data_IF_431776365340
#
_entry.id   IF_431776365340
#
_cell.length_a   1.000
_cell.length_b   1.000
_cell.length_c   1.000
_cell.angle_alpha   90.00
_cell.angle_beta   90.00
_cell.angle_gamma   90.00
#
_symmetry.space_group_name_H-M   'P 1'
#
loop_
_entity.id
_entity.type
_entity.pdbx_description
1 polymer ?
#
# COMPACT_ATOMS: atom_id res chain seq x y z
N UNK A 1 5.39 15.81 1.01
CA UNK A 1 6.63 15.06 0.20
C UNK A 1 8.15 16.26 0.58
N UNK A 2 9.06 15.56 0.74
CA UNK A 2 10.23 16.12 0.79
C UNK A 2 11.45 15.18 0.53
N UNK A 3 12.37 15.81 -0.54
CA UNK A 3 13.61 15.40 -1.17
C UNK A 3 14.79 16.28 -0.60
N UNK A 4 16.04 15.07 -0.50
CA UNK A 4 17.48 15.88 -0.65
C UNK A 4 17.86 15.04 -0.99
N UNK A 5 18.86 15.86 -1.98
CA UNK A 5 20.14 15.32 -2.92
C UNK A 5 21.21 15.29 -1.75
N UNK A 6 22.12 14.37 -1.71
CA UNK A 6 22.89 13.43 -0.73
C UNK A 6 24.15 14.28 -1.65
N UNK A 7 24.04 14.16 -2.91
CA UNK A 7 25.88 14.02 -3.83
C UNK A 7 25.72 12.77 -4.58
N UNK A 8 26.58 12.45 -5.14
CA UNK A 8 27.31 11.39 -5.83
C UNK A 8 26.10 10.40 -6.42
N UNK A 9 25.02 11.18 -6.98
CA UNK A 9 23.84 10.54 -7.65
C UNK A 9 22.73 9.68 -6.64
N UNK A 10 23.26 9.68 -4.85
CA UNK A 10 22.14 9.20 -3.82
C UNK A 10 21.64 10.56 -3.83
N UNK A 11 20.03 9.84 -3.24
CA UNK A 11 18.89 11.21 -3.08
C UNK A 11 18.24 10.44 -1.71
N UNK A 12 17.57 11.01 -0.81
CA UNK A 12 16.49 10.71 0.31
C UNK A 12 15.67 11.37 -0.23
N UNK A 13 14.18 10.60 0.33
CA UNK A 13 12.92 11.12 -0.26
C UNK A 13 12.18 10.95 1.04
N UNK A 14 11.05 11.77 1.57
CA UNK A 14 10.64 11.27 2.68
C UNK A 14 9.06 12.03 2.26
N UNK A 15 7.93 11.06 2.67
CA UNK A 15 6.72 11.55 2.02
C UNK A 15 5.89 10.83 3.19
N UNK A 16 4.47 11.70 3.54
CA UNK A 16 3.57 11.63 4.49
C UNK A 16 2.23 12.01 4.45
N UNK A 17 1.11 10.89 4.68
CA UNK A 17 -0.13 10.79 4.32
C UNK A 17 -1.39 10.87 5.22
N UNK A 18 -2.43 11.75 5.35
CA UNK A 18 -3.39 11.68 5.93
C UNK A 18 -4.80 11.73 5.35
N UNK A 19 -5.24 10.43 5.67
CA UNK A 19 -6.68 10.78 4.73
C UNK A 19 -7.80 10.20 5.84
N UNK A 20 -8.90 10.00 5.23
CA UNK A 20 -10.02 9.55 5.34
C UNK A 20 -11.07 8.83 4.67
N UNK A 21 -11.35 7.55 4.86
CA UNK A 21 -12.05 6.65 3.60
C UNK A 21 -13.21 6.09 4.43
N UNK A 22 -14.14 6.52 3.42
CA UNK A 22 -15.73 5.72 3.68
C UNK A 22 -15.72 4.47 2.95
N UNK A 23 -15.89 3.41 3.72
CA UNK A 23 -16.17 2.17 3.41
C UNK A 23 -17.76 1.72 3.40
N UNK A 24 -18.20 0.95 2.73
CA UNK A 24 -19.22 0.80 2.64
C UNK A 24 -19.46 -0.99 2.00
N UNK A 25 -20.09 -1.85 2.63
CA UNK A 25 -19.64 -3.19 2.27
C UNK A 25 -21.55 -3.46 2.81
N UNK A 26 -22.13 -4.55 1.42
CA UNK A 26 -22.89 -5.75 1.44
C UNK A 26 -22.85 -6.91 1.16
N UNK A 27 -22.93 -7.77 2.24
CA UNK A 27 -22.08 -9.45 1.92
C UNK A 27 -23.81 -10.24 2.15
N UNK A 28 -23.76 -10.94 1.50
CA UNK A 28 -24.71 -12.23 1.85
C UNK A 28 -24.48 -13.74 2.03
N UNK A 29 -24.98 -14.53 2.95
CA UNK A 29 -24.80 -15.43 3.49
C UNK A 29 -25.12 -16.42 3.14
N UNK A 30 -24.70 -17.73 3.12
CA UNK A 30 -25.31 -18.84 1.91
C UNK A 30 -26.81 -18.95 2.47
N UNK A 31 -27.59 -18.44 3.44
CA UNK A 31 -29.19 -18.74 3.55
C UNK A 31 -29.89 -17.14 2.50
N UNK A 32 -28.92 -16.39 2.22
CA UNK A 32 -29.39 -15.28 1.36
C UNK A 32 -29.70 -13.87 2.56
N UNK A 33 -28.96 -13.64 3.59
CA UNK A 33 -29.62 -13.19 4.15
C UNK A 33 -28.43 -11.87 4.08
N UNK A 34 -28.50 -10.94 3.85
CA UNK A 34 -27.89 -9.45 3.54
C UNK A 34 -27.58 -8.70 4.74
N UNK A 35 -26.28 -8.81 4.64
CA UNK A 35 -25.81 -7.82 6.09
C UNK A 35 -25.07 -6.46 5.20
N UNK A 36 -25.22 -5.44 5.60
CA UNK A 36 -24.77 -4.28 4.92
C UNK A 36 -24.21 -3.37 6.18
N UNK A 37 -23.67 -2.58 5.58
CA UNK A 37 -22.83 -1.47 7.04
C UNK A 37 -22.66 -0.21 6.06
N UNK A 38 -21.85 0.77 6.50
CA UNK A 38 -21.15 2.12 5.92
C UNK A 38 -20.33 2.13 7.42
N UNK A 39 -18.86 2.73 7.24
CA UNK A 39 -18.22 3.32 8.44
C UNK A 39 -16.84 3.90 7.56
N UNK A 40 -16.50 4.90 8.29
CA UNK A 40 -15.22 5.47 7.89
C UNK A 40 -14.26 5.51 8.64
N UNK A 41 -12.83 5.68 8.15
CA UNK A 41 -11.45 4.93 8.98
C UNK A 41 -11.08 6.14 8.77
N UNK A 42 -9.60 6.25 9.75
CA UNK A 42 -8.73 7.68 9.38
C UNK A 42 -7.26 7.16 9.45
N UNK A 43 -6.15 7.12 8.13
CA UNK A 43 -5.37 6.26 8.19
C UNK A 43 -4.14 8.16 7.54
N UNK A 44 -3.03 7.37 8.32
CA UNK A 44 -1.69 8.02 8.09
C UNK A 44 -0.62 7.31 7.92
N UNK A 45 0.04 7.63 7.04
CA UNK A 45 1.65 6.96 6.46
C UNK A 45 2.71 8.25 6.56
N UNK A 46 3.85 7.50 6.53
CA UNK A 46 5.03 7.96 6.25
C UNK A 46 6.17 7.04 5.67
N UNK A 47 6.48 7.50 4.64
CA UNK A 47 7.96 6.58 4.06
C UNK A 47 8.75 7.65 3.96
N UNK A 48 9.65 6.85 4.22
CA UNK A 48 11.24 7.11 3.95
C UNK A 48 12.08 6.59 3.12
N UNK A 49 12.51 6.82 1.96
CA UNK A 49 13.34 5.82 1.11
C UNK A 49 14.85 6.37 0.62
N UNK A 50 15.69 5.94 0.49
CA UNK A 50 17.08 6.10 0.03
C UNK A 50 17.24 5.19 -1.31
N UNK A 51 17.97 6.49 -2.27
CA UNK A 51 18.16 5.50 -3.50
C UNK A 51 19.79 5.98 -3.82
N UNK A 52 20.71 5.48 -4.47
CA UNK A 52 21.80 5.78 -5.06
C UNK A 52 21.82 5.53 -6.61
N UNK A 53 21.85 6.11 -7.48
CA UNK A 53 22.17 5.96 -8.41
C UNK A 53 23.78 5.90 -9.20
N UNK A 54 24.17 4.68 -9.96
CA UNK A 54 25.15 4.80 -10.51
C UNK A 54 25.07 4.47 -11.89
N UNK A 55 25.84 4.95 -12.67
CA UNK A 55 26.26 4.94 -13.89
C UNK A 55 26.47 6.16 -14.78
N UNK A 56 26.23 6.13 -15.81
CA UNK A 56 25.96 6.58 -16.94
C UNK A 56 24.67 8.01 -17.21
N UNK A 57 24.45 8.95 -17.66
CA UNK A 57 23.34 9.55 -18.45
C UNK A 57 23.16 8.52 -19.26
N UNK A 58 23.45 7.65 -19.87
CA UNK A 58 22.90 6.74 -21.01
C UNK A 58 22.30 5.42 -20.01
N UNK A 59 22.64 5.06 -18.93
CA UNK A 59 22.45 3.53 -18.04
C UNK A 59 22.73 4.07 -16.76
N UNK A 60 21.94 3.27 -16.12
CA UNK A 60 22.21 3.06 -14.64
C UNK A 60 21.54 2.44 -13.72
N UNK A 61 22.50 1.98 -13.12
CA UNK A 61 21.78 0.98 -12.25
C UNK A 61 21.25 2.00 -10.76
N UNK A 62 20.23 1.60 -10.08
CA UNK A 62 20.02 2.17 -8.86
C UNK A 62 19.55 1.18 -7.49
N UNK A 63 20.50 1.23 -6.31
CA UNK A 63 19.86 0.47 -5.51
C UNK A 63 19.13 1.38 -4.81
N UNK A 64 17.42 0.83 -4.17
CA UNK A 64 17.04 1.08 -3.34
C UNK A 64 16.43 0.70 -1.78
N UNK A 65 16.39 1.32 -0.98
CA UNK A 65 15.89 1.25 0.59
C UNK A 65 14.66 2.18 0.64
N UNK A 66 13.83 1.35 1.40
CA UNK A 66 12.46 2.03 1.62
C UNK A 66 12.08 1.37 2.86
N UNK A 67 11.48 2.14 3.96
CA UNK A 67 10.55 1.86 5.11
C UNK A 67 9.07 2.86 5.11
N UNK A 68 8.25 2.11 5.00
CA UNK A 68 6.98 2.82 5.10
C UNK A 68 6.13 2.24 6.29
N UNK A 69 5.64 3.35 7.37
CA UNK A 69 4.60 2.87 8.63
C UNK A 69 3.50 3.26 7.86
N UNK A 70 2.60 2.70 8.74
CA UNK A 70 1.02 3.16 7.96
C UNK A 70 0.25 2.42 9.38
N UNK A 71 -0.99 3.64 9.44
CA UNK A 71 -1.37 3.68 10.75
C UNK A 71 -3.22 3.82 9.78
N UNK A 72 -3.79 2.60 10.25
CA UNK A 72 -5.61 2.85 9.80
C UNK A 72 -6.16 2.81 11.33
N UNK A 73 -6.78 3.90 11.82
CA UNK A 73 -7.53 3.59 12.97
C UNK A 73 -9.35 2.85 12.92
N UNK A 74 -8.87 1.73 13.83
CA UNK A 74 -10.35 1.60 14.48
C UNK A 74 -11.56 2.27 14.48
N UNK A 75 -12.67 0.85 14.12
CA UNK A 75 -13.95 1.62 14.45
C UNK A 75 -15.02 0.69 15.20
N UNK A 76 -15.95 1.31 15.65
CA UNK A 76 -17.32 0.18 16.07
C UNK A 76 -18.28 1.14 15.34
N UNK A 77 -18.87 0.34 14.48
CA UNK A 77 -20.16 0.36 14.12
C UNK A 77 -21.30 -0.69 13.79
N UNK A 78 -22.76 -0.12 13.37
CA UNK A 78 -23.29 -1.29 13.06
C UNK A 78 -23.52 -1.49 11.56
N UNK A 79 -23.33 -2.75 11.74
CA UNK A 79 -24.23 -3.51 10.37
C UNK A 79 -25.44 -4.42 10.75
N UNK A 80 -26.26 -4.02 9.95
CA UNK A 80 -28.29 -4.31 9.59
C UNK A 80 -28.13 -5.25 8.87
N UNK A 81 -29.28 -6.28 9.06
CA UNK A 81 -29.52 -7.22 8.34
C UNK A 81 -30.86 -6.86 7.69
N UNK A 82 -30.63 -7.31 6.22
CA UNK A 82 -32.40 -7.21 5.38
C UNK A 82 -33.40 -7.56 6.24
N UNK A 83 -33.75 -8.48 7.31
CA UNK A 83 -34.25 -8.87 8.58
C UNK A 83 -34.92 -7.23 9.76
N UNK A 84 -33.88 -6.75 9.41
CA UNK A 84 -33.48 -5.71 10.34
C UNK A 84 -32.99 -5.86 12.15
N UNK A 85 -32.64 -6.91 11.98
CA UNK A 85 -31.36 -7.37 13.03
C UNK A 85 -30.33 -6.69 12.92
N UNK A 86 -29.28 -5.86 14.15
CA UNK A 86 -28.35 -5.42 14.41
C UNK A 86 -27.14 -6.26 14.39
N UNK A 87 -25.63 -5.86 14.23
CA UNK A 87 -24.85 -6.52 15.02
C UNK A 87 -23.82 -5.40 15.28
N UNK A 88 -23.27 -5.33 16.25
CA UNK A 88 -22.43 -4.74 16.62
C UNK A 88 -20.80 -4.94 15.76
N UNK A 89 -20.04 -4.27 15.69
CA UNK A 89 -18.82 -4.23 14.68
C UNK A 89 -17.73 -3.38 15.08
N UNK A 90 -16.78 -4.29 16.04
CA UNK A 90 -15.32 -3.73 16.01
C UNK A 90 -14.14 -4.01 15.59
N UNK A 91 -14.08 -2.94 14.83
CA UNK A 91 -12.70 -3.18 13.67
C UNK A 91 -12.09 -2.48 14.54
N UNK A 92 -10.73 -3.23 14.88
CA UNK A 92 -9.46 -2.74 15.54
C UNK A 92 -8.14 -2.09 14.79
N UNK A 93 -7.78 -1.55 15.36
CA UNK A 93 -6.55 -0.62 14.53
C UNK A 93 -5.49 -1.51 13.89
N UNK A 94 -5.31 -1.17 12.54
CA UNK A 94 -4.40 -1.74 11.39
C UNK A 94 -2.90 -1.11 11.66
N UNK A 95 -2.11 -1.63 11.25
CA UNK A 95 -0.47 -1.08 11.91
C UNK A 95 0.38 -1.75 11.08
N UNK A 96 0.89 -1.07 9.93
CA UNK A 96 1.97 -1.40 9.03
C UNK A 96 2.86 -1.20 9.03
N UNK A 97 4.28 -2.05 9.33
CA UNK A 97 5.54 -1.50 8.55
C UNK A 97 6.44 -2.10 7.79
N UNK A 98 6.33 -2.00 6.61
CA UNK A 98 7.01 -2.71 5.35
C UNK A 98 7.82 -1.92 4.91
N UNK A 99 9.44 -2.82 5.16
CA UNK A 99 10.80 -2.87 4.66
C UNK A 99 10.78 -3.43 2.94
N UNK A 100 11.23 -2.43 2.46
CA UNK A 100 11.53 -2.81 1.11
C UNK A 100 13.01 -2.81 0.26
N UNK A 101 13.70 -3.35 0.12
CA UNK A 101 14.87 -3.18 -0.65
C UNK A 101 15.07 -3.64 -1.92
N UNK A 102 15.35 -2.81 -3.01
CA UNK A 102 15.13 -2.94 -4.54
C UNK A 102 16.65 -2.20 -5.39
N UNK A 103 16.19 -2.50 -6.61
CA UNK A 103 17.31 -2.87 -7.16
C UNK A 103 16.49 -2.23 -9.18
N UNK A 104 17.31 -1.04 -9.31
CA UNK A 104 16.43 -0.53 -10.47
C UNK A 104 17.74 -0.56 -11.32
N UNK A 105 17.31 -0.88 -12.71
CA UNK A 105 18.70 -1.04 -14.44
C UNK A 105 17.50 -0.49 -14.92
N UNK A 106 18.43 1.21 -15.60
CA UNK A 106 17.47 1.89 -16.09
C UNK A 106 18.28 2.25 -17.42
N UNK A 107 17.43 2.40 -18.69
CA UNK A 107 18.51 2.95 -20.17
C UNK A 107 17.77 4.13 -20.27
N UNK A 108 18.37 5.35 -20.67
CA UNK A 108 17.73 6.51 -21.12
C UNK A 108 18.63 6.70 -22.73
N UNK A 109 17.70 7.30 -23.12
CA UNK A 109 17.67 7.34 -24.93
C UNK A 109 16.90 8.97 -24.79
N UNK A 110 17.38 9.15 -26.13
CA UNK A 110 16.60 10.95 -27.00
C UNK A 110 15.43 10.63 -26.95
N UNK A 111 14.44 9.36 -27.28
CA UNK A 111 13.11 9.38 -27.54
C UNK A 111 12.70 8.85 -25.92
N UNK A 112 13.66 8.80 -24.82
CA UNK A 112 12.29 8.54 -23.70
C UNK A 112 13.88 7.82 -22.65
N UNK A 113 13.06 6.74 -21.64
CA UNK A 113 13.85 5.50 -20.58
C UNK A 113 12.62 4.75 -20.63
N UNK A 114 13.73 3.90 -20.68
CA UNK A 114 13.00 2.38 -19.69
C UNK A 114 13.84 1.91 -18.69
N UNK A 115 13.41 1.09 -18.11
CA UNK A 115 13.28 0.66 -16.69
C UNK A 115 13.18 -0.54 -16.51
N UNK A 116 13.43 -1.68 -15.64
CA UNK A 116 13.09 -2.61 -15.15
C UNK A 116 14.20 -2.96 -13.21
N UNK A 117 12.66 -2.74 -12.60
CA UNK A 117 13.14 -2.89 -11.21
C UNK A 117 12.49 -4.47 -10.72
N UNK A 118 13.79 -5.06 -9.17
CA UNK A 118 13.09 -5.93 -8.89
C UNK A 118 13.55 -5.74 -7.46
N UNK A 119 12.71 -6.21 -6.52
CA UNK A 119 12.75 -5.54 -5.10
C UNK A 119 12.26 -7.26 -4.30
N UNK A 120 12.75 -6.88 -2.75
CA UNK A 120 12.12 -7.67 -1.96
C UNK A 120 11.07 -6.69 -0.90
N UNK A 121 10.17 -7.18 -0.62
CA UNK A 121 9.56 -6.26 0.66
C UNK A 121 9.25 -7.79 1.93
N UNK A 122 9.24 -7.15 3.10
CA UNK A 122 8.99 -7.47 4.12
C UNK A 122 7.87 -6.56 4.90
N UNK A 123 6.74 -7.27 5.32
CA UNK A 123 5.44 -6.32 6.21
C UNK A 123 6.19 -7.07 7.77
N UNK A 124 6.78 -6.36 8.51
CA UNK A 124 6.47 -6.73 10.17
C UNK A 124 5.82 -6.63 10.95
N UNK A 125 5.16 -6.15 10.44
CA UNK A 125 3.40 -5.48 11.20
C UNK A 125 2.38 -5.87 10.32
N UNK A 126 0.87 -5.27 10.95
CA UNK A 126 0.45 -5.66 10.00
C UNK A 126 -0.68 -6.68 10.57
N UNK A 127 -1.03 -6.81 11.87
CA UNK A 127 -2.09 -7.81 12.44
C UNK A 127 -3.18 -6.96 12.53
N UNK A 128 -4.88 -7.11 12.30
CA UNK A 128 -5.80 -6.97 12.38
C UNK A 128 -6.89 -7.25 12.93
N UNK A 129 -7.60 -7.37 14.11
CA UNK A 129 -8.07 -8.35 14.55
C UNK A 129 -9.81 -6.94 14.35
N UNK A 130 -10.42 -8.04 14.68
CA UNK A 130 -12.00 -7.82 14.53
C UNK A 130 -13.11 -8.37 15.30
N UNK A 131 -14.12 -8.30 15.58
CA UNK A 131 -14.85 -8.47 16.74
C UNK A 131 -16.30 -8.26 16.16
N UNK A 132 -17.16 -9.03 16.28
CA UNK A 132 -18.73 -8.59 16.06
C UNK A 132 -19.45 -9.25 17.11
N UNK A 133 -20.61 -8.85 17.44
CA UNK A 133 -21.50 -8.90 18.44
C UNK A 133 -23.35 -9.13 17.93
N UNK A 134 -24.04 -9.79 18.07
CA UNK A 134 -25.39 -9.92 17.76
C UNK A 134 -26.00 -9.51 19.24
N UNK A 135 -27.21 -9.23 19.08
CA UNK A 135 -27.66 -8.41 20.27
C UNK A 135 -28.62 -10.07 21.31
N UNK A 136 -28.36 -11.21 20.32
CA UNK A 136 -29.21 -11.57 21.58
C UNK A 136 -27.40 -12.53 22.48
N UNK A 137 -26.61 -11.85 22.43
CA UNK A 137 -25.23 -11.83 23.32
C UNK A 137 -24.32 -12.88 22.56
N UNK A 138 -24.25 -13.57 21.41
CA UNK A 138 -23.57 -13.97 20.47
C UNK A 138 -22.51 -13.23 20.00
N UNK A 139 -21.15 -13.90 20.53
CA UNK A 139 -19.92 -12.62 20.12
C UNK A 139 -19.02 -13.65 19.11
N UNK A 140 -18.42 -13.18 17.96
CA UNK A 140 -17.42 -13.40 17.56
C UNK A 140 -15.66 -12.58 17.01
N UNK A 141 -14.86 -13.17 17.62
CA UNK A 141 -13.39 -12.19 17.07
C UNK A 141 -12.28 -13.03 16.17
N UNK A 142 -11.94 -12.24 15.26
CA UNK A 142 -11.22 -12.66 13.92
C UNK A 142 -9.87 -12.02 14.09
N UNK A 143 -8.70 -12.69 14.14
CA UNK A 143 -7.85 -11.82 13.67
C UNK A 143 -7.03 -12.28 12.38
N UNK A 144 -6.31 -11.53 11.50
CA UNK A 144 -5.77 -11.67 10.33
C UNK A 144 -4.41 -11.18 10.41
N UNK A 145 -3.26 -11.94 10.38
CA UNK A 145 -2.06 -11.98 9.84
C UNK A 145 -1.72 -11.41 8.62
N UNK A 146 -1.29 -10.18 8.24
CA UNK A 146 -0.68 -10.40 6.95
C UNK A 146 0.91 -9.81 6.98
N UNK A 147 1.52 -10.47 7.84
CA UNK A 147 2.75 -10.73 7.71
C UNK A 147 3.76 -11.60 6.86
N UNK A 148 4.83 -11.03 6.05
CA UNK A 148 5.26 -11.78 5.19
C UNK A 148 6.22 -11.44 4.47
N UNK A 149 7.05 -11.82 3.40
CA UNK A 149 8.22 -11.58 2.33
C UNK A 149 7.63 -11.62 1.19
N UNK A 150 7.36 -10.82 0.24
CA UNK A 150 6.99 -10.86 -1.07
C UNK A 150 7.90 -10.63 -2.19
N UNK A 151 8.18 -10.89 -3.10
CA UNK A 151 8.94 -10.38 -4.22
C UNK A 151 8.27 -9.30 -5.18
N UNK A 152 8.83 -8.09 -5.77
CA UNK A 152 8.27 -7.12 -6.55
C UNK A 152 8.91 -7.20 -7.82
N UNK A 153 8.48 -7.26 -8.56
CA UNK A 153 8.65 -6.89 -10.44
C UNK A 153 8.02 -5.49 -10.90
N UNK A 154 8.67 -4.76 -11.62
CA UNK A 154 8.00 -3.89 -12.47
C UNK A 154 8.96 -3.55 -13.52
N UNK A 155 8.32 -3.23 -15.02
CA UNK A 155 9.45 -2.95 -15.91
C UNK A 155 8.44 -1.89 -16.26
N UNK A 156 8.99 -0.41 -16.63
CA UNK A 156 8.80 0.99 -17.20
C UNK A 156 9.32 1.40 -18.31
N UNK A 157 8.73 2.35 -18.78
CA UNK A 157 9.39 3.59 -19.76
C UNK A 157 8.64 4.89 -19.87
N UNK A 158 8.90 5.24 -19.99
CA UNK A 158 8.94 7.13 -20.58
C UNK A 158 9.34 7.08 -21.55
N UNK A 159 8.56 8.08 -22.29
CA UNK A 159 8.19 8.38 -24.17
C UNK A 159 8.24 9.88 -23.59
N UNK A 160 9.47 10.79 -24.23
CA UNK A 160 9.17 11.76 -24.96
C UNK A 160 8.57 12.26 -26.05
N UNK A 161 6.86 13.06 -26.05
CA UNK A 161 6.41 12.66 -27.04
C UNK A 161 6.64 14.19 -27.49
N UNK A 162 7.22 15.29 -27.03
CA UNK A 162 7.22 17.01 -27.29
C UNK A 162 8.02 17.55 -25.84
N UNK A 163 8.91 18.45 -26.00
CA UNK A 163 9.44 19.34 -25.31
C UNK A 163 9.22 19.57 -23.71
N UNK A 164 7.84 19.63 -23.54
CA UNK A 164 7.24 19.53 -22.86
C UNK A 164 6.13 18.74 -21.68
N UNK A 165 6.02 17.38 -23.05
CA UNK A 165 5.18 16.52 -22.67
C UNK A 165 5.86 15.06 -22.94
N UNK A 166 5.39 14.20 -21.79
CA UNK A 166 5.84 12.86 -21.77
C UNK A 166 4.63 12.21 -21.59
N UNK A 167 4.87 10.83 -21.96
CA UNK A 167 3.66 9.47 -21.02
C UNK A 167 4.54 8.52 -20.79
N UNK A 168 4.28 8.13 -19.34
CA UNK A 168 4.90 6.84 -19.06
C UNK A 168 3.92 5.77 -18.83
N UNK A 169 4.34 4.37 -18.86
CA UNK A 169 3.85 3.59 -18.66
C UNK A 169 4.46 2.48 -17.76
N UNK A 170 4.16 1.86 -16.83
CA UNK A 170 4.71 0.96 -16.10
C UNK A 170 3.94 -0.50 -15.89
N UNK A 171 3.85 -1.46 -15.77
CA UNK A 171 3.27 -2.66 -15.26
C UNK A 171 4.71 -3.76 -13.93
N UNK A 172 3.89 -3.75 -13.06
CA UNK A 172 4.25 -4.49 -12.10
C UNK A 172 3.43 -5.85 -11.41
N UNK A 173 3.97 -6.34 -11.14
CA UNK A 173 3.62 -7.74 -10.45
C UNK A 173 4.51 -8.28 -9.02
N UNK A 174 3.75 -8.63 -8.25
CA UNK A 174 4.26 -9.14 -6.84
C UNK A 174 4.03 -10.84 -6.42
N UNK A 175 5.09 -11.31 -5.69
CA UNK A 175 4.91 -12.76 -6.05
C UNK A 175 5.37 -13.07 -4.20
N UNK A 176 4.25 -13.59 -3.54
CA UNK A 176 4.84 -14.00 -2.25
C UNK A 176 3.24 -14.75 -1.76
#
# INVERSE_FOLDING_TARGET
YASKDLGDGAHLDFAAKAGSVRNEFSVRNGIGTELSGTYRNRGYSATASLAKRIGTDKSYLEPQAQLTWAHLGGRNFAAVTDGGEVLDVNQGNYNSLVGRLGLELGKTGRLGSVYARFGLAHEFSGDITGSYSAEDGGSKTTSVETKGTWAEMSLGTTLNIKPNASAYFDVSRSYG
#
